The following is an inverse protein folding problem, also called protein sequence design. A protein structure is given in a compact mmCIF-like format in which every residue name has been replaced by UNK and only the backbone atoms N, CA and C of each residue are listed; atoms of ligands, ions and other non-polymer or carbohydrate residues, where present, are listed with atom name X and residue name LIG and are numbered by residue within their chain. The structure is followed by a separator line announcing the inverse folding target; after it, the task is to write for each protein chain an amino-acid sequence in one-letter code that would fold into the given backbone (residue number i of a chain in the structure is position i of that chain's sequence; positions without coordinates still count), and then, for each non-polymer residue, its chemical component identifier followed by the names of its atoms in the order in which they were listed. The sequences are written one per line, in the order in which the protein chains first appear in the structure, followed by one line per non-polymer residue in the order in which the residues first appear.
data_IF_456362635865
#
_entry.id   IF_456362635865
#
_cell.length_a   1.000
_cell.length_b   1.000
_cell.length_c   1.000
_cell.angle_alpha   90.00
_cell.angle_beta   90.00
_cell.angle_gamma   90.00
#
_symmetry.space_group_name_H-M   'P 1'
#
loop_
_entity.id
_entity.type
_entity.pdbx_description
1 polymer ?
#
# COMPACT_ATOMS: atom_id res chain seq x y z
N UNK A 1 24.18 7.78 24.39
CA UNK A 1 24.11 7.41 22.94
C UNK A 1 24.56 6.63 22.22
N UNK A 2 23.74 5.55 21.89
CA UNK A 2 24.12 4.32 21.10
C UNK A 2 25.28 4.31 19.90
N UNK A 3 26.86 3.78 20.20
CA UNK A 3 27.82 4.32 19.46
C UNK A 3 27.96 3.66 17.73
N UNK A 4 26.68 3.74 17.64
CA UNK A 4 26.42 2.95 15.94
C UNK A 4 26.12 3.67 15.07
N UNK A 5 25.65 4.89 15.56
CA UNK A 5 24.86 6.38 14.53
C UNK A 5 26.22 6.95 14.75
N UNK A 6 26.80 7.39 13.76
CA UNK A 6 28.10 7.89 13.53
C UNK A 6 27.77 9.56 12.98
N UNK A 7 26.28 10.14 12.76
CA UNK A 7 25.90 11.26 12.40
C UNK A 7 24.55 11.37 13.32
N UNK A 8 24.96 12.60 13.74
CA UNK A 8 23.43 13.15 14.64
C UNK A 8 22.43 13.26 14.11
N UNK A 9 21.65 12.52 14.59
CA UNK A 9 20.01 12.24 13.94
C UNK A 9 19.46 13.64 13.39
N UNK A 10 19.67 14.29 12.63
CA UNK A 10 19.24 15.72 11.60
C UNK A 10 17.01 15.50 11.45
N UNK A 11 17.21 16.00 13.11
CA UNK A 11 15.66 16.40 12.76
C UNK A 11 15.01 16.85 11.65
N UNK A 12 15.93 17.56 11.53
CA UNK A 12 14.98 18.62 10.57
C UNK A 12 15.12 18.30 8.86
N UNK A 13 13.85 17.57 8.24
CA UNK A 13 13.78 17.25 7.07
C UNK A 13 12.49 18.20 6.72
N UNK A 14 13.34 18.84 5.74
CA UNK A 14 12.58 20.11 4.94
C UNK A 14 12.02 19.53 3.58
N UNK A 15 10.54 19.54 3.79
CA UNK A 15 9.46 19.23 2.46
C UNK A 15 9.75 20.48 1.36
N UNK A 16 10.43 21.52 1.88
CA UNK A 16 10.88 22.92 0.90
C UNK A 16 11.80 22.39 -0.10
N UNK A 17 10.65 22.94 -1.95
CA UNK A 17 11.37 22.32 -3.23
C UNK A 17 11.45 23.77 -3.50
N UNK A 18 12.76 23.69 -4.07
CA UNK A 18 13.14 25.35 -5.26
C UNK A 18 12.56 24.76 -6.78
N UNK A 19 12.02 25.71 -7.19
CA UNK A 19 11.84 25.11 -9.02
C UNK A 19 13.20 25.05 -9.26
N UNK A 20 14.21 25.33 -8.98
CA UNK A 20 15.50 25.56 -9.73
C UNK A 20 15.93 24.08 -10.20
N UNK A 21 16.56 24.01 -11.21
CA UNK A 21 16.83 24.14 -12.61
C UNK A 21 15.51 24.99 -13.40
N UNK A 22 14.47 23.94 -13.21
CA UNK A 22 13.13 23.91 -14.49
C UNK A 22 12.50 25.76 -14.53
N UNK A 23 12.34 25.57 -15.95
CA UNK A 23 11.13 26.78 -15.84
C UNK A 23 10.09 26.84 -15.52
N UNK A 24 9.11 27.89 -15.41
CA UNK A 24 8.42 28.28 -14.43
C UNK A 24 6.84 27.41 -14.70
N UNK A 25 6.76 27.33 -16.47
CA UNK A 25 5.76 26.14 -16.99
C UNK A 25 6.23 24.35 -16.24
N UNK A 26 7.56 24.12 -16.45
CA UNK A 26 8.26 22.65 -16.21
C UNK A 26 7.79 22.69 -14.47
N UNK A 27 8.19 24.01 -13.59
CA UNK A 27 7.82 23.44 -12.47
C UNK A 27 6.33 23.61 -11.97
N UNK A 28 5.75 24.16 -12.48
CA UNK A 28 4.02 24.39 -12.51
C UNK A 28 3.20 22.67 -12.57
N UNK A 29 4.01 22.15 -14.01
CA UNK A 29 3.63 20.84 -14.40
C UNK A 29 4.01 19.71 -14.02
N UNK A 30 5.57 20.09 -12.50
CA UNK A 30 5.81 18.44 -12.07
C UNK A 30 5.16 19.31 -10.61
N UNK A 31 4.61 20.30 -10.39
CA UNK A 31 4.05 19.93 -8.98
C UNK A 31 2.00 20.14 -8.82
N UNK A 32 2.15 19.43 -9.98
CA UNK A 32 0.86 18.73 -10.44
C UNK A 32 0.54 17.64 -9.13
N UNK A 33 -0.83 17.09 -8.44
CA UNK A 33 -1.16 16.51 -7.78
C UNK A 33 -0.05 15.09 -8.15
N UNK A 34 -0.18 13.95 -9.55
CA UNK A 34 0.36 13.23 -9.58
C UNK A 34 1.64 12.87 -10.03
N UNK A 35 2.92 14.33 -10.04
CA UNK A 35 3.82 14.46 -9.99
C UNK A 35 4.68 14.63 -9.17
N UNK A 36 4.27 15.55 -8.14
CA UNK A 36 5.07 15.89 -7.18
C UNK A 36 5.68 15.04 -6.52
N UNK A 37 6.45 15.11 -6.15
CA UNK A 37 7.52 14.19 -5.49
C UNK A 37 6.98 13.83 -3.97
N UNK A 38 7.49 15.67 -3.89
CA UNK A 38 7.48 15.83 -2.06
C UNK A 38 6.03 15.75 -1.38
N UNK A 39 5.34 15.51 -2.00
CA UNK A 39 3.38 14.83 -1.77
C UNK A 39 3.06 14.09 -2.31
N UNK A 40 4.19 13.00 -2.32
CA UNK A 40 3.38 11.87 -2.81
C UNK A 40 3.15 10.75 -2.32
N UNK A 41 3.42 10.77 -0.74
CA UNK A 41 2.88 10.20 0.49
C UNK A 41 1.65 10.51 0.86
N UNK A 42 1.05 12.01 0.45
CA UNK A 42 -0.56 12.46 0.76
C UNK A 42 -0.89 11.57 -0.04
N UNK A 43 -0.52 12.11 -1.66
CA UNK A 43 -1.67 11.43 -2.55
C UNK A 43 -1.71 10.12 -3.18
N UNK A 44 -0.27 9.49 -2.24
CA UNK A 44 -0.57 7.55 -3.04
C UNK A 44 -0.68 6.86 -1.51
N UNK A 45 -0.16 6.71 -0.28
CA UNK A 45 0.19 6.46 1.01
C UNK A 45 -0.89 6.92 2.01
N UNK A 46 -1.68 8.07 2.04
CA UNK A 46 -2.93 7.86 2.52
C UNK A 46 -4.23 8.05 2.08
N UNK A 47 -4.57 7.55 0.80
CA UNK A 47 -5.47 6.82 0.29
C UNK A 47 -5.55 5.51 0.75
N UNK A 48 -4.37 5.01 0.49
CA UNK A 48 -4.23 3.21 0.76
C UNK A 48 -4.42 3.01 2.06
N UNK A 49 -4.01 4.00 2.93
CA UNK A 49 -3.69 3.85 4.51
C UNK A 49 -5.93 3.66 4.70
N UNK A 50 -6.19 4.72 4.06
CA UNK A 50 -7.42 5.11 4.02
C UNK A 50 -8.39 4.11 3.48
N UNK A 51 -8.03 3.27 2.44
CA UNK A 51 -9.08 1.85 2.10
C UNK A 51 -8.68 0.88 3.46
N UNK A 52 -7.86 0.54 3.76
CA UNK A 52 -7.40 -0.20 4.66
C UNK A 52 -8.52 -0.37 6.38
N UNK A 53 -8.01 1.16 6.35
CA UNK A 53 -9.32 1.77 7.73
C UNK A 53 -10.89 1.41 7.41
N UNK A 54 -10.82 1.84 6.37
CA UNK A 54 -12.76 2.46 6.02
C UNK A 54 -13.27 0.63 5.79
N UNK A 55 -12.00 -0.40 5.70
CA UNK A 55 -12.50 -1.76 5.11
C UNK A 55 -12.69 -2.30 6.41
N UNK A 56 -11.78 -1.77 7.47
CA UNK A 56 -11.66 -2.56 8.95
C UNK A 56 -12.92 -1.82 9.68
N UNK A 57 -13.39 -0.70 9.40
CA UNK A 57 -14.09 0.00 10.03
C UNK A 57 -15.86 -0.69 9.81
N UNK A 58 -16.03 -0.58 8.51
CA UNK A 58 -16.97 -1.93 8.06
C UNK A 58 -17.02 -3.03 8.58
N UNK A 59 -15.98 -3.32 8.95
CA UNK A 59 -16.17 -5.04 9.41
C UNK A 59 -16.74 -4.92 11.29
N UNK A 60 -15.82 -3.75 11.79
CA UNK A 60 -15.84 -3.00 12.94
C UNK A 60 -17.99 -2.99 13.14
N UNK A 61 -18.17 -2.39 12.20
CA UNK A 61 -19.50 -1.82 12.43
C UNK A 61 -20.32 -2.83 12.00
N UNK A 62 -20.38 -3.51 11.07
CA UNK A 62 -20.11 -5.24 11.42
C UNK A 62 -20.73 -5.99 12.37
N UNK A 63 -19.69 -6.11 12.98
CA UNK A 63 -19.74 -6.76 14.42
C UNK A 63 -20.27 -6.13 15.38
N UNK A 64 -20.18 -4.65 15.14
CA UNK A 64 -21.24 -4.37 16.82
C UNK A 64 -22.82 -4.28 16.38
N UNK A 65 -23.13 -4.28 15.15
CA UNK A 65 -24.15 -4.18 14.77
C UNK A 65 -24.91 -5.57 15.30
N UNK A 66 -23.69 -6.50 14.77
CA UNK A 66 -24.44 -8.09 14.68
C UNK A 66 -24.54 -8.65 16.29
N UNK A 67 -23.69 -7.83 17.46
CA UNK A 67 -24.01 -8.03 18.29
C UNK A 67 -25.15 -7.49 19.08
N UNK A 68 -25.39 -6.23 19.09
CA UNK A 68 -26.52 -5.46 19.34
C UNK A 68 -28.04 -5.70 18.68
N UNK A 69 -27.91 -5.93 17.50
CA UNK A 69 -29.60 -6.66 16.92
C UNK A 69 -29.87 -8.16 16.71
N UNK A 70 -28.70 -8.78 16.99
CA UNK A 70 -28.43 -10.52 16.75
C UNK A 70 -29.30 -11.08 18.37
N UNK A 71 -29.14 -9.76 19.96
CA UNK A 71 -29.73 -10.86 20.85
C UNK A 71 -31.03 -10.01 21.04
N UNK A 72 -31.65 -9.36 19.96
CA UNK A 72 -32.92 -8.87 19.69
C UNK A 72 -33.82 -10.18 19.67
N UNK A 73 -35.35 -10.75 20.03
CA UNK A 73 -36.00 -11.03 19.23
C UNK A 73 -37.02 -9.86 18.90
N UNK A 74 -36.86 -8.72 18.55
CA UNK A 74 -37.62 -8.16 18.06
C UNK A 74 -37.40 -7.97 16.07
N UNK A 75 -38.21 -8.79 15.84
CA UNK A 75 -38.54 -8.39 14.11
C UNK A 75 -38.31 -7.33 13.63
N UNK A 76 -37.03 -6.59 12.99
CA UNK A 76 -37.06 -4.56 13.02
C UNK A 76 -37.59 -4.69 11.55
N UNK A 77 -37.40 -3.50 10.92
CA UNK A 77 -38.24 -3.47 9.51
C UNK A 77 -38.06 -4.45 8.49
N UNK A 78 -38.98 -4.41 7.38
CA UNK A 78 -38.47 -5.86 6.32
C UNK A 78 -37.24 -5.11 5.48
N UNK A 79 -36.96 -3.67 5.33
CA UNK A 79 -35.67 -3.13 4.96
C UNK A 79 -34.69 -4.00 5.51
N UNK A 80 -34.64 -4.03 6.58
CA UNK A 80 -33.49 -4.15 7.67
C UNK A 80 -33.14 -5.35 7.75
N UNK A 81 -34.04 -6.24 7.97
CA UNK A 81 -34.24 -7.60 7.47
C UNK A 81 -33.63 -7.88 5.80
N UNK A 82 -34.39 -7.57 5.25
CA UNK A 82 -33.71 -7.68 3.40
C UNK A 82 -31.79 -7.33 3.58
N UNK A 83 -31.26 -6.15 4.00
CA UNK A 83 -30.63 -6.26 4.37
C UNK A 83 -29.58 -7.26 4.77
N UNK A 84 -30.06 -7.10 6.03
CA UNK A 84 -29.36 -8.07 7.00
C UNK A 84 -28.97 -9.48 6.57
N UNK A 85 -29.89 -10.45 5.59
CA UNK A 85 -30.32 -10.98 5.62
C UNK A 85 -28.83 -11.27 3.60
N UNK A 86 -29.12 -10.12 3.02
CA UNK A 86 -27.97 -9.95 1.93
C UNK A 86 -26.47 -9.69 2.47
N UNK A 87 -25.77 -9.27 3.68
CA UNK A 87 -24.67 -8.89 4.19
C UNK A 87 -24.66 -10.45 4.58
N UNK A 88 -25.22 -11.18 5.10
CA UNK A 88 -25.11 -12.96 5.64
C UNK A 88 -24.83 -13.17 4.40
N UNK A 89 -25.84 -13.14 2.85
CA UNK A 89 -25.23 -14.38 1.78
C UNK A 89 -24.30 -13.58 1.45
N UNK A 90 -23.70 -12.46 1.35
CA UNK A 90 -22.39 -12.36 1.19
C UNK A 90 -21.42 -12.86 1.84
N UNK A 91 -21.45 -12.77 3.08
CA UNK A 91 -20.52 -12.65 4.05
C UNK A 91 -20.38 -14.51 4.39
N UNK A 92 -21.55 -15.64 4.12
CA UNK A 92 -21.57 -17.27 3.89
C UNK A 92 -21.51 -17.47 2.94
N UNK A 93 -22.20 -17.25 1.35
CA UNK A 93 -22.10 -18.15 -0.08
C UNK A 93 -20.71 -18.22 -0.25
N UNK A 94 -20.18 -19.32 0.03
CA UNK A 94 -18.75 -19.56 -0.82
C UNK A 94 -19.65 -20.58 -2.08
N UNK A 95 -18.90 -20.74 -3.23
CA UNK A 95 -19.25 -21.45 -4.40
C UNK A 95 -18.27 -22.64 -4.52
N UNK A 96 -18.53 -23.88 -4.72
CA UNK A 96 -17.79 -25.07 -5.11
C UNK A 96 -17.42 -24.87 -6.49
N UNK A 97 -16.40 -24.47 -7.08
CA UNK A 97 -16.72 -24.40 -8.44
C UNK A 97 -16.10 -26.08 -9.06
N UNK A 98 -17.09 -26.76 -9.68
CA UNK A 98 -16.94 -28.36 -9.26
C UNK A 98 -15.38 -28.53 -10.30
N UNK A 99 -15.22 -27.82 -11.78
CA UNK A 99 -14.55 -28.04 -12.78
C UNK A 99 -12.90 -27.81 -12.38
N UNK A 100 -13.00 -27.06 -11.12
CA UNK A 100 -11.42 -26.52 -10.80
C UNK A 100 -11.10 -26.82 -9.57
N UNK A 101 -12.50 -27.76 -8.92
CA UNK A 101 -12.30 -28.13 -7.24
C UNK A 101 -11.65 -27.23 -6.34
N UNK A 102 -12.29 -25.87 -7.15
CA UNK A 102 -11.64 -25.11 -6.10
C UNK A 102 -13.33 -24.65 -5.31
N UNK A 103 -13.02 -24.71 -3.69
CA UNK A 103 -13.86 -24.00 -2.84
C UNK A 103 -14.11 -22.15 -2.81
N UNK A 104 -15.09 -21.47 -3.38
CA UNK A 104 -14.19 -19.69 -3.65
C UNK A 104 -14.40 -19.47 -2.12
N UNK A 105 -13.61 -18.21 -1.89
CA UNK A 105 -13.69 -17.48 -0.51
C UNK A 105 -15.33 -17.01 -0.64
N UNK A 106 -16.16 -16.57 0.30
CA UNK A 106 -17.45 -15.79 0.18
C UNK A 106 -17.11 -14.80 -0.68
N UNK A 107 -18.19 -14.32 -1.53
CA UNK A 107 -18.44 -13.69 -1.97
C UNK A 107 -17.64 -12.51 -1.80
N UNK A 108 -18.64 -11.97 -0.07
CA UNK A 108 -18.14 -10.17 0.15
C UNK A 108 -17.13 -10.19 0.37
N UNK A 109 -15.67 -11.13 0.59
CA UNK A 109 -14.31 -11.35 -0.08
C UNK A 109 -13.83 -11.18 -0.79
N UNK A 110 -14.29 -11.86 -1.80
CA UNK A 110 -14.08 -11.95 -3.46
C UNK A 110 -14.35 -10.22 -3.80
N UNK A 111 -15.52 -9.73 -3.39
CA UNK A 111 -15.59 -8.51 -4.30
C UNK A 111 -14.35 -7.31 -3.44
N UNK A 112 -14.45 -7.46 -2.04
CA UNK A 112 -13.17 -6.50 -1.35
C UNK A 112 -12.29 -6.59 -2.27
N UNK A 113 -11.86 -8.54 -2.43
CA UNK A 113 -10.44 -8.56 -3.01
C UNK A 113 -10.76 -7.82 -4.41
N UNK A 114 -11.98 -7.79 -5.02
CA UNK A 114 -11.89 -6.64 -6.61
C UNK A 114 -12.08 -5.28 -6.35
N UNK A 115 -12.61 -5.20 -5.40
CA UNK A 115 -12.62 -3.60 -5.24
C UNK A 115 -10.93 -2.84 -4.88
N UNK A 116 -10.29 -3.82 -4.16
CA UNK A 116 -8.67 -3.70 -3.68
C UNK A 116 -7.71 -3.69 -4.91
N UNK A 117 -8.20 -4.96 -5.71
CA UNK A 117 -7.18 -5.11 -7.23
C UNK A 117 -7.58 -3.64 -7.83
N UNK A 118 -8.95 -3.32 -8.24
CA UNK A 118 -9.48 -1.93 -8.99
C UNK A 118 -8.69 -0.67 -8.43
N UNK A 119 -8.48 -0.68 -7.13
CA UNK A 119 -7.60 0.35 -6.14
C UNK A 119 -6.61 0.72 -6.82
N UNK A 120 -6.05 -0.54 -6.72
CA UNK A 120 -4.44 -0.66 -6.50
C UNK A 120 -3.96 -0.46 -8.19
N UNK A 121 -4.47 -1.15 -9.22
CA UNK A 121 -4.30 -0.65 -10.40
C UNK A 121 -4.52 0.74 -10.93
N UNK A 122 -5.74 1.30 -10.59
CA UNK A 122 -6.63 2.58 -10.58
C UNK A 122 -5.02 3.32 -10.58
N UNK A 123 -4.87 3.41 -9.07
CA UNK A 123 -4.17 4.26 -8.88
C UNK A 123 -2.46 4.27 -9.37
N UNK A 124 -2.08 3.24 -9.22
CA UNK A 124 -0.77 3.14 -9.61
C UNK A 124 -0.43 3.09 -11.26
N UNK A 125 -1.48 2.74 -12.13
CA UNK A 125 -1.93 2.63 -13.60
C UNK A 125 -2.27 4.36 -14.12
N UNK A 126 -3.18 4.24 -13.90
CA UNK A 126 -3.93 5.65 -14.44
C UNK A 126 -3.03 6.89 -14.48
N UNK A 127 -2.54 7.33 -13.32
CA UNK A 127 -1.34 8.23 -13.49
C UNK A 127 -0.46 8.39 -14.35
N UNK A 128 -0.42 9.54 -14.94
CA UNK A 128 1.01 10.12 -15.90
C UNK A 128 1.66 10.75 -15.49
N UNK A 129 2.67 11.15 -15.63
CA UNK A 129 3.75 10.06 -16.57
C UNK A 129 3.84 8.57 -15.65
N UNK A 130 4.37 7.42 -16.64
CA UNK A 130 5.09 6.57 -15.62
C UNK A 130 6.64 6.55 -15.77
N UNK A 131 7.15 7.49 -16.33
CA UNK A 131 9.16 7.53 -16.45
C UNK A 131 8.96 9.19 -16.95
N UNK A 132 9.99 9.85 -15.75
CA UNK A 132 10.41 11.57 -16.31
C UNK A 132 10.74 11.30 -18.31
N UNK A 133 10.53 12.31 -18.60
CA UNK A 133 10.84 13.05 -19.86
C UNK A 133 12.35 13.39 -19.67
N UNK A 134 12.65 13.71 -18.98
CA UNK A 134 14.07 14.38 -18.48
C UNK A 134 14.98 14.14 -16.91
N UNK A 135 16.21 13.90 -16.74
CA UNK A 135 16.59 13.67 -15.22
C UNK A 135 16.21 14.80 -14.53
N UNK A 136 16.02 15.78 -15.13
CA UNK A 136 15.89 17.09 -14.33
C UNK A 136 14.77 16.98 -13.01
N UNK A 137 13.75 16.12 -13.33
CA UNK A 137 12.82 15.65 -12.74
C UNK A 137 12.98 15.05 -11.47
N UNK A 138 14.12 14.49 -11.55
CA UNK A 138 14.59 13.70 -10.19
C UNK A 138 15.15 12.16 -10.90
N UNK A 139 15.89 11.39 -9.70
CA UNK A 139 16.13 9.87 -10.49
C UNK A 139 15.19 8.45 -9.96
N UNK A 140 14.47 9.24 -9.40
CA UNK A 140 12.99 7.59 -9.03
C UNK A 140 12.16 8.34 -9.92
N UNK A 141 11.95 6.98 -10.92
CA UNK A 141 10.76 6.96 -11.95
C UNK A 141 9.26 7.14 -11.70
N UNK A 142 8.70 8.38 -11.76
CA UNK A 142 7.10 8.56 -11.29
C UNK A 142 6.46 7.09 -10.95
N UNK A 143 6.41 6.45 -11.66
CA UNK A 143 5.59 4.84 -11.31
C UNK A 143 5.85 3.78 -10.57
N UNK A 144 7.53 4.23 -10.15
CA UNK A 144 8.27 3.61 -9.20
C UNK A 144 7.81 4.49 -7.44
N UNK A 145 7.93 5.57 -7.38
CA UNK A 145 7.58 6.60 -7.03
C UNK A 145 5.98 6.25 -5.69
N UNK A 146 5.18 5.97 -6.90
CA UNK A 146 4.11 5.70 -6.81
C UNK A 146 3.63 4.21 -6.07
N UNK A 147 4.36 3.01 -6.61
CA UNK A 147 4.12 2.31 -6.19
C UNK A 147 4.57 1.85 -5.56
N UNK A 148 5.93 2.62 -5.03
CA UNK A 148 6.83 2.53 -3.40
C UNK A 148 5.58 3.09 -1.94
N UNK A 149 5.33 4.13 -2.15
CA UNK A 149 4.43 4.74 -1.33
C UNK A 149 3.43 4.02 -1.04
N UNK A 150 2.68 3.14 -1.72
CA UNK A 150 1.68 2.47 -1.71
C UNK A 150 1.82 0.80 -1.04
N UNK A 151 2.93 0.56 -1.60
CA UNK A 151 3.75 -0.93 -0.72
C UNK A 151 3.78 0.03 1.00
N UNK A 152 4.58 0.87 0.73
CA UNK A 152 4.82 1.08 2.18
C UNK A 152 3.39 0.99 3.50
N UNK A 153 2.51 1.85 2.63
CA UNK A 153 1.53 1.74 2.98
C UNK A 153 0.67 0.65 3.70
N UNK A 154 0.68 -0.54 2.58
CA UNK A 154 0.38 -2.20 3.02
C UNK A 154 0.70 -2.43 4.60
N UNK A 155 2.46 -2.37 4.51
CA UNK A 155 3.07 -2.67 5.83
C UNK A 155 2.60 -3.09 7.13
N UNK A 156 2.08 -1.69 7.63
CA UNK A 156 1.49 -1.95 9.25
C UNK A 156 -0.07 -2.57 9.18
N UNK A 157 -1.04 -2.95 8.10
CA UNK A 157 -1.38 -3.80 7.32
C UNK A 157 -1.23 -5.41 7.72
N UNK A 158 -0.14 -5.21 6.65
CA UNK A 158 0.22 -7.11 6.52
C UNK A 158 1.04 -7.17 7.96
N UNK A 159 1.44 -6.79 8.84
CA UNK A 159 1.86 -7.10 10.29
C UNK A 159 0.90 -7.45 11.17
N UNK A 160 -0.23 -6.29 11.09
CA UNK A 160 -1.30 -6.64 11.64
C UNK A 160 -2.31 -7.84 11.75
N UNK A 161 -2.56 -8.48 10.45
CA UNK A 161 -2.84 -9.43 10.11
C UNK A 161 -2.46 -10.99 9.97
N UNK A 162 -0.96 -10.62 10.59
CA UNK A 162 -0.45 -11.51 10.30
C UNK A 162 -0.36 -12.33 11.74
N UNK A 163 -0.47 -11.80 12.28
CA UNK A 163 -0.79 -12.53 14.03
C UNK A 163 -1.71 -13.63 14.50
N UNK A 164 -1.25 -14.54 14.91
CA UNK A 164 -2.72 -15.33 15.45
C UNK A 164 -3.71 -14.46 16.82
N UNK A 165 -2.63 -13.35 17.71
CA UNK A 165 -3.38 -13.11 18.43
C UNK A 165 -3.59 -11.54 17.80
N UNK A 166 -4.39 -11.08 17.34
CA UNK A 166 -4.68 -9.95 16.62
C UNK A 166 -5.86 -8.76 17.21
N UNK A 167 -5.54 -8.02 17.36
CA UNK A 167 -6.42 -6.42 17.88
C UNK A 167 -7.28 -6.39 17.02
N UNK A 168 -7.35 -6.73 15.67
CA UNK A 168 -7.66 -6.79 14.57
C UNK A 168 -9.17 -7.91 15.12
N UNK A 169 -8.64 -8.85 15.19
CA UNK A 169 -10.14 -10.04 15.32
C UNK A 169 -10.74 -9.76 16.58
N UNK A 170 -9.99 -8.66 17.78
CA UNK A 170 -11.10 -8.90 18.90
C UNK A 170 -12.48 -7.82 18.33
N UNK A 171 -11.70 -6.38 17.32
CA UNK A 171 -12.58 -5.86 17.32
C UNK A 171 -13.56 -5.72 16.20
N UNK A 172 -13.54 -6.58 15.44
CA UNK A 172 -14.01 -7.35 14.06
C UNK A 172 -14.74 -8.50 13.98
N UNK A 173 -14.46 -9.55 15.14
CA UNK A 173 -14.62 -10.64 15.40
C UNK A 173 -14.29 -11.29 13.87
N UNK A 174 -13.62 -10.90 13.51
CA UNK A 174 -13.27 -12.21 11.92
C UNK A 174 -12.25 -13.28 12.39
N UNK A 175 -12.30 -14.55 11.83
CA UNK A 175 -11.24 -15.74 12.87
C UNK A 175 -10.29 -15.45 12.23
N UNK A 176 -9.57 -15.93 12.80
CA UNK A 176 -8.07 -15.72 12.17
C UNK A 176 -8.09 -16.63 11.12
N UNK A 177 -8.38 -17.40 10.67
CA UNK A 177 -8.25 -18.30 9.10
C UNK A 177 -8.89 -17.67 8.13
N UNK A 178 -9.69 -16.56 8.64
CA UNK A 178 -10.37 -15.44 7.43
C UNK A 178 -9.12 -14.19 7.76
N UNK A 179 -8.97 -14.05 8.53
CA UNK A 179 -7.31 -12.93 8.50
C UNK A 179 -6.43 -13.09 7.71
N UNK A 180 -5.60 -14.29 7.23
CA UNK A 180 -5.24 -15.10 7.06
C UNK A 180 -5.36 -14.86 5.71
N UNK A 181 -6.64 -14.99 5.13
CA UNK A 181 -6.99 -14.67 3.63
C UNK A 181 -6.35 -13.18 2.99
N UNK A 182 -7.01 -12.67 3.98
CA UNK A 182 -6.52 -11.23 4.02
C UNK A 182 -4.93 -10.59 3.98
N UNK A 183 -4.49 -11.18 4.62
CA UNK A 183 -2.63 -11.44 5.07
C UNK A 183 -2.18 -11.58 3.81
N UNK A 184 -2.67 -12.84 2.96
CA UNK A 184 -2.00 -13.29 2.16
C UNK A 184 -2.18 -12.84 0.53
N UNK A 185 -3.80 -11.73 0.11
CA UNK A 185 -3.84 -10.95 -0.60
C UNK A 185 -3.50 -10.03 -0.06
N UNK A 186 -3.08 -9.13 0.33
CA UNK A 186 -2.50 -7.87 0.85
C UNK A 186 -0.80 -8.41 0.65
N UNK A 187 -0.45 -9.21 0.96
CA UNK A 187 1.03 -9.91 0.66
C UNK A 187 1.41 -9.84 -0.51
N UNK A 188 0.37 -10.26 -1.48
CA UNK A 188 0.19 -10.65 -3.06
C UNK A 188 0.40 -8.95 -3.57
N UNK A 189 -0.37 -8.13 -3.36
CA UNK A 189 -0.57 -6.78 -4.01
C UNK A 189 0.89 -6.03 -3.55
N UNK A 190 1.20 -6.39 -2.06
CA UNK A 190 2.53 -5.48 -2.08
C UNK A 190 3.39 -6.25 -2.74
N UNK A 191 4.33 -7.46 -3.16
CA UNK A 191 4.61 -8.21 -3.87
C UNK A 191 4.76 -7.74 -4.98
N UNK A 192 3.50 -7.53 -6.38
CA UNK A 192 3.24 -6.68 -7.09
C UNK A 192 3.50 -4.97 -7.32
N UNK A 193 3.38 -4.22 -6.22
CA UNK A 193 3.49 -2.85 -6.14
C UNK A 193 5.34 -2.89 -5.87
N UNK A 194 5.82 -3.94 -5.06
CA UNK A 194 7.43 -3.91 -4.89
C UNK A 194 8.47 -4.25 -6.12
N UNK A 195 7.47 -5.45 -7.52
CA UNK A 195 7.72 -5.41 -8.14
C UNK A 195 7.91 -4.18 -9.56
N UNK A 196 6.53 -3.40 -9.60
CA UNK A 196 6.31 -1.71 -10.01
C UNK A 196 7.40 -1.13 -9.27
N UNK A 197 7.37 -1.08 -8.10
CA UNK A 197 8.72 -0.29 -7.41
C UNK A 197 10.10 -0.49 -8.12
N UNK A 198 10.07 -1.98 -8.60
CA UNK A 198 11.94 -2.12 -8.21
C UNK A 198 12.58 -2.15 -10.06
N UNK A 199 11.47 -2.63 -11.02
CA UNK A 199 11.57 -2.76 -12.22
C UNK A 199 11.35 -1.50 -12.78
N UNK A 200 10.79 -0.57 -12.87
CA UNK A 200 10.84 1.10 -13.29
C UNK A 200 12.24 1.52 -12.79
N UNK A 201 12.65 1.32 -11.59
CA UNK A 201 14.02 1.81 -11.62
C UNK A 201 15.22 1.38 -12.15
N UNK A 202 15.23 0.04 -12.96
CA UNK A 202 16.02 -0.62 -13.65
C UNK A 202 16.26 -0.03 -14.76
N UNK A 203 14.92 -0.46 -15.24
CA UNK A 203 14.49 0.31 -16.92
C UNK A 203 14.99 1.89 -16.89
N UNK A 204 15.06 2.62 -15.86
CA UNK A 204 14.73 4.09 -15.74
C UNK A 204 16.77 4.09 -15.93
N UNK A 205 17.48 3.51 -15.02
CA UNK A 205 18.23 3.59 -15.01
C UNK A 205 19.57 3.08 -16.37
N UNK A 206 18.76 2.41 -16.80
CA UNK A 206 19.28 1.30 -18.23
C UNK A 206 19.47 2.59 -19.15
N UNK A 207 17.91 3.27 -19.19
CA UNK A 207 17.90 4.28 -19.93
C UNK A 207 18.37 5.38 -20.12
N UNK A 208 19.13 5.84 -19.29
CA UNK A 208 19.99 6.90 -18.90
C UNK A 208 21.46 6.10 -18.73
N UNK A 209 21.98 5.39 -18.85
CA UNK A 209 23.30 4.82 -18.94
C UNK A 209 24.02 5.07 -17.60
N UNK A 210 22.92 5.23 -16.48
CA UNK A 210 24.19 5.61 -15.37
C UNK A 210 23.99 4.26 -14.15
N UNK A 211 22.80 2.95 -14.71
CA UNK A 211 23.19 1.89 -13.32
C UNK A 211 24.43 1.14 -13.17
N UNK A 212 24.93 1.20 -14.24
CA UNK A 212 26.82 1.10 -13.07
C UNK A 212 27.11 2.00 -12.11
N UNK A 213 26.91 2.98 -12.43
CA UNK A 213 27.77 4.19 -11.06
C UNK A 213 26.45 3.99 -10.17
N UNK A 214 25.17 3.92 -10.39
CA UNK A 214 24.44 4.12 -9.61
C UNK A 214 24.40 2.55 -8.34
N UNK A 215 24.63 1.06 -9.46
CA UNK A 215 24.88 0.08 -8.55
C UNK A 215 26.16 0.28 -7.25
N UNK A 216 27.00 0.90 -8.24
CA UNK A 216 28.49 0.79 -7.33
C UNK A 216 28.36 2.58 -6.50
N UNK A 217 27.77 3.46 -6.65
CA UNK A 217 27.39 3.88 -5.70
C UNK A 217 26.60 3.72 -4.28
N UNK A 218 25.61 3.36 -4.49
CA UNK A 218 24.54 2.66 -3.75
C UNK A 218 25.36 0.94 -2.91
N UNK A 219 25.67 0.15 -3.00
CA UNK A 219 26.24 -1.24 -2.60
C UNK A 219 27.08 -0.97 -1.82
N UNK A 220 28.19 0.05 -1.91
CA UNK A 220 30.18 0.10 -1.45
C UNK A 220 29.01 1.22 0.19
N UNK A 221 28.01 2.05 0.23
CA UNK A 221 28.02 3.03 1.31
C UNK A 221 26.91 2.11 2.41
N UNK A 222 25.77 1.21 1.78
CA UNK A 222 25.34 0.53 2.84
C UNK A 222 25.57 -0.80 3.85
N UNK A 223 26.35 -1.55 2.83
CA UNK A 223 27.44 -2.56 3.42
C UNK A 223 28.79 -2.54 3.89
N UNK A 224 29.19 -1.43 3.48
CA UNK A 224 30.68 -0.98 4.12
C UNK A 224 30.75 0.10 5.46
N UNK A 225 30.39 -0.51 6.25
CA UNK A 225 30.41 0.35 7.56
C UNK A 225 32.05 -0.33 7.96
N UNK A 226 32.95 -0.56 7.28
CA UNK A 226 34.61 -0.88 8.13
C UNK A 226 35.49 -0.32 6.76
N UNK A 227 36.46 0.04 7.32
CA UNK A 227 37.52 1.22 6.60
C UNK A 227 37.91 2.40 6.10
N UNK A 228 37.85 3.18 6.78
CA UNK A 228 37.95 4.73 6.35
C UNK A 228 38.89 5.69 7.43
N UNK A 229 39.37 4.37 8.70
CA UNK A 229 40.31 5.05 9.48
C UNK A 229 41.49 4.09 9.59
N UNK A 230 42.03 5.07 8.36
CA UNK A 230 44.02 4.80 8.52
C UNK A 230 44.15 5.42 6.61
N UNK A 231 44.44 6.46 7.12
CA UNK A 231 45.09 7.60 6.16
C UNK A 231 45.07 9.27 7.24
N UNK A 232 45.87 9.28 7.75
CA UNK A 232 45.76 10.52 8.50
C UNK A 232 46.10 10.68 9.62
#
# INVERSE_FOLDING_TARGET
MAGWISAPVQLHSSREFECNPLTTEECDWYKKRWHFWYESDHVFALPTIAFFMCTIGIFIVGHVLSQVFGYRRFRGPPILQKLIAVVRYLSYRGFHVRPLRWNSAPIGILLLGLAGTVFFFCMDLIPQPYYWPSKIYGNSPALATRSGWMGLACMPFIFATASKTSWITLLTGVSYERLQVFHRWISYAFFILALLHTFPFIVYHIRWHDMEDHFASNLIFYWTVRSGEEEG
#
